data_IF_471879214219
#
_entry.id   IF_471879214219
#
_cell.length_a   1.000
_cell.length_b   1.000
_cell.length_c   1.000
_cell.angle_alpha   90.00
_cell.angle_beta   90.00
_cell.angle_gamma   90.00
#
_symmetry.space_group_name_H-M   'P 1'
#
loop_
_entity.id
_entity.type
_entity.pdbx_description
1 polymer ?
#
# COMPACT_ATOMS: atom_id res chain seq x y z
N UNK A 1 -22.26 17.85 9.33
CA UNK A 1 -22.39 16.98 9.56
C UNK A 1 -20.67 15.98 8.68
N UNK A 2 -19.51 15.73 9.82
CA UNK A 2 -18.86 14.89 9.61
C UNK A 2 -19.11 13.58 9.82
N UNK A 3 -19.07 13.01 8.49
CA UNK A 3 -19.04 11.87 8.42
C UNK A 3 -18.02 11.30 8.92
N UNK A 4 -18.07 10.17 10.10
CA UNK A 4 -16.94 9.52 10.81
C UNK A 4 -16.63 9.05 9.69
N UNK A 5 -15.67 8.70 8.90
CA UNK A 5 -14.56 8.02 8.23
C UNK A 5 -14.36 6.54 9.35
N UNK A 6 -14.87 5.73 8.78
CA UNK A 6 -14.50 3.89 9.45
C UNK A 6 -12.93 4.15 9.80
N UNK A 7 -12.47 4.09 10.99
CA UNK A 7 -10.88 3.27 11.00
C UNK A 7 -10.74 1.87 11.34
N UNK A 8 -9.94 1.53 10.42
CA UNK A 8 -9.22 0.22 10.79
C UNK A 8 -8.21 0.13 11.28
N UNK A 9 -7.50 -0.72 11.95
CA UNK A 9 -6.23 -1.09 12.48
C UNK A 9 -5.43 -1.89 12.18
N UNK A 10 -4.28 -1.99 11.48
CA UNK A 10 -3.62 -3.32 10.88
C UNK A 10 -2.26 -2.81 11.64
N UNK A 11 -1.89 -3.48 13.33
CA UNK A 11 -1.01 -3.10 13.57
C UNK A 11 0.59 -3.75 13.62
N UNK A 12 -0.13 -5.08 13.02
CA UNK A 12 1.39 -5.86 12.92
C UNK A 12 1.67 -6.27 11.44
N UNK A 13 0.63 -5.36 10.40
CA UNK A 13 0.80 -5.27 8.70
C UNK A 13 1.85 -4.63 8.59
N UNK A 14 3.43 -5.61 7.69
CA UNK A 14 4.17 -5.14 7.21
C UNK A 14 4.72 -4.73 5.96
N UNK A 15 3.57 -5.23 5.24
CA UNK A 15 3.56 -5.49 3.71
C UNK A 15 2.50 -5.62 3.15
N UNK A 16 2.37 -4.86 1.85
CA UNK A 16 1.24 -4.78 1.39
C UNK A 16 1.08 -4.38 -0.03
N UNK A 17 0.67 -5.80 -0.54
CA UNK A 17 0.87 -5.88 -2.34
C UNK A 17 -0.19 -5.74 -3.13
N UNK A 18 -0.63 -5.15 -4.04
CA UNK A 18 -1.62 -5.16 -4.67
C UNK A 18 -1.38 -5.27 -6.32
N UNK A 19 -2.03 -6.09 -6.86
CA UNK A 19 -1.09 -6.92 -8.47
C UNK A 19 -2.26 -7.10 -9.15
N UNK A 20 -2.71 -6.75 -10.36
CA UNK A 20 -3.74 -7.11 -11.52
C UNK A 20 -4.87 -6.49 -10.84
N UNK A 21 -5.33 -5.51 -10.14
CA UNK A 21 -6.56 -5.06 -9.85
C UNK A 21 -7.18 -4.03 -10.66
N UNK A 22 -7.23 -4.02 -11.98
CA UNK A 22 -7.41 -3.03 -13.12
C UNK A 22 -8.37 -1.85 -12.57
N UNK A 23 -9.69 -2.49 -11.65
CA UNK A 23 -10.90 -1.91 -11.25
C UNK A 23 -10.70 -1.53 -9.92
N UNK A 24 -9.82 -1.43 -9.52
CA UNK A 24 -9.23 -0.91 -8.15
C UNK A 24 -9.65 0.10 -7.72
N UNK A 25 -10.03 1.08 -7.39
CA UNK A 25 -10.83 2.88 -6.51
C UNK A 25 -9.99 3.20 -5.96
N UNK A 26 -10.12 2.66 -4.47
CA UNK A 26 -9.48 2.51 -3.23
C UNK A 26 -9.06 1.39 -2.68
N UNK A 27 -8.44 1.11 -1.76
CA UNK A 27 -7.93 0.15 -0.89
C UNK A 27 -8.93 -0.32 0.27
N UNK A 28 -9.02 1.17 1.14
CA UNK A 28 -10.44 1.24 1.96
C UNK A 28 -11.77 2.78 1.52
N UNK A 29 -12.95 2.60 1.77
CA UNK A 29 -13.58 3.83 2.15
C UNK A 29 -13.14 4.60 3.17
N UNK A 30 -12.63 4.36 4.41
CA UNK A 30 -12.30 5.01 5.43
C UNK A 30 -10.94 5.43 5.23
N UNK A 31 -10.25 5.19 6.69
CA UNK A 31 -8.74 4.91 6.87
C UNK A 31 -8.53 3.68 7.19
N UNK A 32 -7.13 3.58 7.40
CA UNK A 32 -6.45 2.23 7.61
C UNK A 32 -5.12 2.60 8.29
N UNK A 33 -4.89 2.27 9.57
CA UNK A 33 -3.79 2.86 10.36
C UNK A 33 -2.91 1.37 10.06
N UNK A 34 -1.27 1.67 9.21
CA UNK A 34 -1.13 0.18 9.30
C UNK A 34 0.72 1.22 10.05
N UNK A 35 0.65 1.38 11.21
CA UNK A 35 1.67 1.64 12.07
C UNK A 35 3.66 0.27 12.16
N UNK A 36 3.34 -0.92 11.39
CA UNK A 36 4.48 -1.80 11.15
C UNK A 36 4.70 -1.54 9.55
N UNK A 37 3.85 -0.66 9.11
CA UNK A 37 4.16 -0.87 7.28
C UNK A 37 5.19 -0.69 6.95
N UNK A 38 6.19 -1.59 6.05
CA UNK A 38 7.34 -1.32 5.71
C UNK A 38 7.46 -1.17 4.27
N UNK A 39 6.52 -1.76 3.85
CA UNK A 39 6.89 -1.82 1.96
C UNK A 39 5.09 -2.04 1.45
N UNK A 40 5.18 -1.27 0.28
CA UNK A 40 3.80 -0.96 -0.46
C UNK A 40 4.02 -0.86 -1.39
N UNK A 41 3.29 -2.51 -2.75
CA UNK A 41 3.79 -3.18 -3.88
C UNK A 41 2.62 -2.64 -4.53
N UNK A 42 2.58 -1.48 -5.48
CA UNK A 42 0.61 -1.33 -6.54
C UNK A 42 1.55 -1.76 -7.77
N UNK A 43 1.28 -3.26 -8.37
CA UNK A 43 1.11 -3.05 -9.89
C UNK A 43 0.25 -3.85 -10.34
N UNK A 44 -0.08 -3.02 -12.09
CA UNK A 44 -1.00 -3.12 -12.90
C UNK A 44 -2.61 -2.61 -12.43
N UNK A 45 -2.70 -1.65 -11.06
CA UNK A 45 -3.74 -1.25 -10.75
C UNK A 45 -3.99 0.46 -11.24
N UNK A 46 -4.09 0.73 -12.66
CA UNK A 46 -3.98 1.88 -13.14
C UNK A 46 -5.47 2.79 -12.34
N UNK A 47 -6.81 2.30 -12.10
CA UNK A 47 -7.54 2.78 -11.62
C UNK A 47 -7.39 3.36 -9.86
N UNK A 48 -6.23 2.86 -9.51
CA UNK A 48 -5.72 3.41 -7.80
C UNK A 48 -5.51 4.44 -7.45
N UNK A 49 -6.33 5.24 -7.21
CA UNK A 49 -6.23 6.56 -7.09
C UNK A 49 -5.44 7.15 -5.87
N UNK A 50 -6.31 6.78 -4.55
CA UNK A 50 -6.58 6.98 -3.07
C UNK A 50 -5.54 5.75 -2.66
N UNK A 51 -4.28 5.26 -1.73
CA UNK A 51 -3.76 4.25 -0.87
C UNK A 51 -4.85 4.43 0.40
N UNK A 52 -5.36 5.88 0.63
CA UNK A 52 -5.76 5.79 2.21
C UNK A 52 -5.08 5.12 3.24
N UNK A 53 -4.14 5.25 3.46
CA UNK A 53 -3.16 4.57 4.91
C UNK A 53 -2.81 5.59 5.35
N UNK A 54 -2.83 5.67 6.80
CA UNK A 54 -2.01 6.35 7.58
C UNK A 54 -1.15 5.75 8.50
N UNK A 55 0.29 6.50 8.70
CA UNK A 55 1.40 5.99 9.32
C UNK A 55 1.10 6.44 10.69
N UNK A 56 0.70 7.31 11.42
CA UNK A 56 0.93 7.71 12.32
C UNK A 56 -0.52 7.69 13.26
N UNK A 57 -0.39 8.00 14.52
CA UNK A 57 -1.81 8.43 15.53
C UNK A 57 -2.20 9.96 15.66
N UNK A 58 -3.28 10.29 15.24
CA UNK A 58 -3.84 11.68 15.32
C UNK A 58 -3.28 12.56 16.83
N UNK A 59 -2.71 11.61 17.95
CA UNK A 59 -1.86 11.95 19.02
C UNK A 59 -0.74 12.14 19.37
N UNK A 60 0.14 11.62 18.31
CA UNK A 60 1.52 11.30 18.54
C UNK A 60 2.18 12.32 17.78
N UNK A 61 2.82 13.43 18.52
CA UNK A 61 3.56 14.77 17.87
C UNK A 61 4.81 13.82 17.24
N UNK A 62 5.56 12.62 16.99
CA UNK A 62 6.86 12.06 17.23
C UNK A 62 6.66 12.19 15.54
N UNK A 63 7.39 12.74 14.60
CA UNK A 63 7.50 12.85 13.23
C UNK A 63 8.69 11.95 12.86
N UNK A 64 7.61 10.91 12.63
CA UNK A 64 8.14 10.16 11.22
C UNK A 64 7.51 8.86 10.98
N UNK A 65 6.88 8.76 9.28
CA UNK A 65 6.12 7.49 9.37
C UNK A 65 7.40 6.11 9.51
N UNK A 66 7.60 5.81 10.81
CA UNK A 66 8.76 5.47 11.27
C UNK A 66 8.81 3.95 10.69
N UNK A 67 8.38 2.98 10.21
CA UNK A 67 8.28 2.21 9.49
C UNK A 67 8.43 1.91 7.97
N UNK A 68 7.81 2.58 7.14
CA UNK A 68 7.63 2.68 5.81
C UNK A 68 9.75 2.79 5.36
N UNK A 69 9.43 2.07 4.40
CA UNK A 69 11.19 1.96 3.61
C UNK A 69 10.85 1.65 2.77
N UNK A 70 9.62 1.60 1.79
CA UNK A 70 9.74 1.10 0.23
C UNK A 70 8.21 1.50 0.05
N UNK A 71 7.99 2.08 -1.41
CA UNK A 71 6.99 2.27 -2.59
C UNK A 71 7.70 1.22 -3.48
N UNK A 72 6.98 0.52 -4.04
CA UNK A 72 7.15 0.47 -5.47
C UNK A 72 5.92 0.26 -6.23
N UNK A 73 6.01 0.40 -7.47
CA UNK A 73 5.33 1.06 -8.52
C UNK A 73 5.45 1.36 -9.48
N UNK A 74 4.41 1.36 -10.76
CA UNK A 74 4.61 1.81 -12.16
C UNK A 74 4.55 3.80 -11.77
N UNK A 75 5.25 3.98 -12.42
CA UNK A 75 5.68 5.30 -12.82
C UNK A 75 4.13 6.01 -12.95
N UNK A 76 3.75 5.60 -14.13
CA UNK A 76 2.01 6.12 -14.33
C UNK A 76 0.88 6.15 -13.14
N UNK A 77 1.23 5.12 -12.09
CA UNK A 77 0.44 5.01 -11.12
C UNK A 77 0.57 6.13 -10.11
N UNK A 78 1.83 5.79 -9.98
CA UNK A 78 2.29 6.98 -8.78
C UNK A 78 2.21 8.41 -8.88
N UNK A 79 2.44 8.68 -10.52
CA UNK A 79 1.78 10.28 -11.03
C UNK A 79 0.34 10.48 -10.42
N UNK A 80 -0.33 9.51 -10.94
CA UNK A 80 -1.94 9.65 -11.22
C UNK A 80 -2.31 9.48 -9.80
N UNK A 81 -1.58 9.56 -8.23
CA UNK A 81 -2.03 9.50 -7.26
C UNK A 81 -2.85 10.87 -6.10
N UNK A 82 -4.12 10.57 -5.76
CA UNK A 82 -4.35 11.76 -5.29
C UNK A 82 -3.92 11.87 -3.48
N UNK A 83 -3.43 12.68 -4.09
CA UNK A 83 -2.74 13.03 -2.39
C UNK A 83 -3.10 13.78 -1.36
N UNK A 84 -3.43 13.77 -0.22
CA UNK A 84 -4.50 14.01 0.80
C UNK A 84 -3.57 16.08 1.45
N UNK A 85 -2.57 15.28 1.45
CA UNK A 85 -1.45 16.53 1.62
C UNK A 85 -0.50 17.06 1.00
N UNK A 86 -0.11 18.50 0.35
CA UNK A 86 0.74 18.31 -0.45
C UNK A 86 2.00 18.51 -0.46
N UNK A 87 2.84 18.12 0.68
CA UNK A 87 3.93 17.53 1.11
C UNK A 87 4.00 16.32 1.43
N UNK A 88 3.08 15.19 0.86
CA UNK A 88 3.15 13.93 1.51
C UNK A 88 4.11 13.07 0.26
N UNK A 89 3.90 13.63 -1.00
CA UNK A 89 4.05 13.05 -2.36
C UNK A 89 5.95 13.11 -2.38
N UNK A 90 5.86 14.37 -1.47
CA UNK A 90 7.45 14.68 -1.87
C UNK A 90 8.40 14.22 -0.78
N UNK A 91 7.55 13.48 0.44
CA UNK A 91 8.07 13.06 1.27
C UNK A 91 8.44 11.82 0.83
N UNK A 92 7.28 10.97 0.55
CA UNK A 92 7.48 9.72 0.25
C UNK A 92 7.89 9.42 -1.09
N UNK A 93 8.06 10.08 -1.88
CA UNK A 93 8.92 10.09 -3.14
C UNK A 93 10.24 9.82 -3.14
N UNK A 94 11.11 10.52 -2.26
CA UNK A 94 12.15 9.11 -1.41
C UNK A 94 12.10 7.95 -1.51
N UNK A 95 11.19 7.26 -0.80
CA UNK A 95 10.70 5.60 -0.73
C UNK A 95 9.92 5.34 -2.40
N UNK A 96 10.05 6.22 -3.15
CA UNK A 96 9.09 5.15 -4.49
C UNK A 96 9.99 4.79 -5.17
N UNK A 97 10.22 3.56 -5.38
CA UNK A 97 11.00 2.48 -6.30
C UNK A 97 10.04 3.08 -7.95
N UNK A 98 9.88 3.22 -8.68
CA UNK A 98 9.53 2.83 -9.68
C UNK A 98 10.55 1.80 -10.85
N UNK A 99 8.97 1.05 -10.88
CA UNK A 99 9.33 -0.31 -11.43
C UNK A 99 9.41 -0.20 -13.31
N UNK A 100 10.32 -0.28 -14.27
CA UNK A 100 10.59 0.08 -15.36
C UNK A 100 10.47 -0.88 -15.91
N UNK A 101 9.29 -0.79 -16.59
CA UNK A 101 8.31 -1.68 -17.63
C UNK A 101 9.03 -2.71 -18.20
N UNK A 102 10.12 -3.85 -17.64
CA UNK A 102 10.78 -5.11 -18.23
C UNK A 102 9.44 -6.05 -17.89
N UNK A 103 8.76 -6.15 -18.51
CA UNK A 103 7.72 -7.11 -19.37
C UNK A 103 8.87 -8.59 -19.26
N UNK A 104 9.09 -9.15 -18.32
CA UNK A 104 9.80 -11.04 -18.01
C UNK A 104 9.62 -11.28 -17.05
N UNK A 105 9.54 -10.58 -15.64
CA UNK A 105 9.53 -11.14 -14.66
C UNK A 105 8.20 -11.65 -13.62
N UNK A 106 7.37 -11.67 -14.21
CA UNK A 106 6.00 -11.56 -13.92
C UNK A 106 5.07 -13.11 -13.79
N UNK A 107 5.97 -14.06 -14.24
CA UNK A 107 6.01 -15.54 -14.31
C UNK A 107 6.29 -15.96 -13.17
N UNK A 108 6.74 -15.64 -12.63
CA UNK A 108 7.86 -16.35 -10.51
C UNK A 108 6.99 -15.43 -9.37
N UNK A 109 6.18 -14.27 -9.36
CA UNK A 109 6.20 -13.91 -8.36
C UNK A 109 4.74 -13.62 -7.90
N UNK A 110 3.30 -13.97 -8.73
CA UNK A 110 2.12 -14.63 -8.64
C UNK A 110 1.64 -15.98 -7.46
N UNK A 111 2.27 -15.84 -6.16
CA UNK A 111 1.63 -16.58 -5.59
C UNK A 111 2.12 -15.51 -4.02
N UNK A 112 0.70 -15.05 -3.81
CA UNK A 112 -0.32 -14.33 -2.20
C UNK A 112 0.30 -15.93 -1.54
N UNK A 113 1.32 -15.79 -0.39
CA UNK A 113 1.88 -16.84 -0.32
C UNK A 113 1.18 -18.12 0.05
N UNK A 114 1.40 -18.76 -1.21
CA UNK A 114 0.34 -20.38 -1.57
C UNK A 114 1.08 -21.49 -0.34
N UNK A 115 2.44 -20.90 0.28
CA UNK A 115 2.67 -21.77 1.13
C UNK A 115 1.85 -21.66 2.67
N UNK A 116 1.30 -20.52 3.08
CA UNK A 116 0.55 -20.35 4.63
C UNK A 116 -0.89 -20.84 3.69
N UNK A 117 -1.48 -20.36 2.43
CA UNK A 117 -2.30 -21.72 2.59
C UNK A 117 -2.20 -22.87 2.17
N UNK A 118 -1.28 -23.93 1.60
CA UNK A 118 -1.26 -25.10 1.69
C UNK A 118 -0.98 -25.45 3.38
N UNK A 119 -0.10 -24.97 4.16
CA UNK A 119 -0.02 -25.13 5.03
C UNK A 119 -1.31 -25.50 6.17
N UNK A 120 -2.45 -24.31 5.95
CA UNK A 120 -3.73 -24.46 6.33
C UNK A 120 -4.39 -25.42 5.86
N UNK A 121 -4.71 -25.81 4.88
CA UNK A 121 -5.06 -26.91 3.95
C UNK A 121 -4.61 -28.21 4.05
N UNK A 122 -3.19 -28.34 4.51
CA UNK A 122 -2.56 -29.77 5.00
C UNK A 122 -2.60 -29.93 6.47
N UNK A 123 -3.36 -29.33 7.49
CA UNK A 123 -3.95 -29.35 8.65
C UNK A 123 -4.97 -29.41 8.55
N UNK A 124 -5.99 -29.44 7.84
CA UNK A 124 -7.03 -29.53 7.79
C UNK A 124 -7.89 -30.81 7.43
#
# INVERSE_FOLDING_TARGET
>A
MRCSSAKITFPKLKDLELMYLPELKSIYKGFMLCKSLRCITVLYCPMLKRLSLTLHEENDQTSAPAALKQIIGQEKWWESLEWDEPDAKATLQTLFYNVKNKCNLVKSIMIIDYRSLLHYVSQA
#
